data_IF_967411965871
#
_entry.id   IF_967411965871
#
_cell.length_a   1.000
_cell.length_b   1.000
_cell.length_c   1.000
_cell.angle_alpha   90.00
_cell.angle_beta   90.00
_cell.angle_gamma   90.00
#
_symmetry.space_group_name_H-M   'P 1'
#
loop_
_entity.id
_entity.type
_entity.pdbx_description
1 polymer ?
#
# COMPACT_ATOMS: atom_id res chain seq x y z
N UNK A 1 -29.51 -40.99 69.78
CA UNK A 1 -28.78 -41.46 68.19
C UNK A 1 -29.04 -41.04 66.99
N UNK A 2 -29.95 -39.74 67.15
CA UNK A 2 -30.29 -38.72 66.54
C UNK A 2 -29.34 -37.42 66.33
N UNK A 3 -28.84 -36.82 67.54
CA UNK A 3 -27.88 -35.82 67.62
C UNK A 3 -25.97 -36.31 66.59
N UNK A 4 -25.76 -37.46 67.35
CA UNK A 4 -24.78 -38.25 66.40
C UNK A 4 -24.63 -38.06 64.69
N UNK A 5 -26.23 -38.52 64.18
CA UNK A 5 -26.48 -38.30 63.27
C UNK A 5 -26.24 -36.91 61.78
N UNK A 6 -26.77 -36.04 63.22
CA UNK A 6 -27.00 -34.75 62.15
C UNK A 6 -25.56 -34.03 62.68
N UNK A 7 -24.56 -34.66 63.80
CA UNK A 7 -22.84 -33.78 63.57
C UNK A 7 -22.53 -34.31 62.15
N UNK A 8 -22.56 -36.00 62.01
CA UNK A 8 -22.46 -36.43 60.43
C UNK A 8 -22.45 -35.68 59.13
N UNK A 9 -24.17 -35.63 59.01
CA UNK A 9 -24.42 -35.13 58.41
C UNK A 9 -23.79 -33.79 57.87
N UNK A 10 -23.66 -32.67 58.69
CA UNK A 10 -23.05 -31.35 58.67
C UNK A 10 -21.67 -31.23 58.46
N UNK A 11 -21.02 -32.45 59.07
CA UNK A 11 -19.68 -32.58 58.97
C UNK A 11 -19.59 -33.00 56.80
N UNK A 12 -20.54 -34.03 56.16
CA UNK A 12 -20.18 -34.39 55.49
C UNK A 12 -20.63 -33.33 54.09
N UNK A 13 -21.77 -32.48 54.77
CA UNK A 13 -22.08 -31.47 54.32
C UNK A 13 -20.70 -30.07 54.22
N UNK A 14 -20.01 -29.80 55.32
CA UNK A 14 -19.01 -29.07 55.45
C UNK A 14 -18.09 -29.45 54.57
N UNK A 15 -17.52 -30.58 54.30
CA UNK A 15 -16.58 -31.89 53.61
C UNK A 15 -16.62 -31.21 52.41
N UNK A 16 -18.27 -31.56 51.66
CA UNK A 16 -18.24 -31.59 50.08
C UNK A 16 -18.49 -30.09 49.43
N UNK A 17 -18.93 -29.12 50.33
CA UNK A 17 -18.53 -27.77 50.13
C UNK A 17 -17.28 -26.97 50.23
N UNK A 18 -16.15 -27.97 51.04
CA UNK A 18 -14.77 -27.46 51.03
C UNK A 18 -14.59 -27.95 49.34
N UNK A 19 -14.69 -28.99 49.63
CA UNK A 19 -14.28 -29.84 48.20
C UNK A 19 -14.76 -28.82 47.21
N UNK A 20 -16.31 -28.61 46.94
CA UNK A 20 -16.22 -28.18 45.63
C UNK A 20 -16.11 -26.39 45.39
N UNK A 21 -15.48 -26.17 46.75
CA UNK A 21 -14.03 -25.07 46.83
C UNK A 21 -13.41 -24.79 46.09
N UNK A 22 -12.49 -26.34 46.35
CA UNK A 22 -11.08 -26.58 45.99
C UNK A 22 -11.14 -26.69 44.99
N UNK A 23 -12.49 -27.15 44.14
CA UNK A 23 -11.75 -27.44 42.21
C UNK A 23 -11.78 -25.99 41.75
N UNK A 24 -10.96 -25.56 41.01
CA UNK A 24 -10.91 -24.50 39.54
C UNK A 24 -10.53 -25.05 38.50
N UNK A 25 -11.72 -25.23 37.44
CA UNK A 25 -11.09 -25.06 36.13
C UNK A 25 -9.96 -23.83 35.75
N UNK A 26 -9.25 -24.21 34.64
CA UNK A 26 -8.06 -23.54 33.95
C UNK A 26 -8.42 -23.40 32.48
N UNK A 27 -9.10 -22.73 31.83
CA UNK A 27 -8.99 -22.62 30.12
C UNK A 27 -7.93 -23.03 29.63
N UNK A 28 -7.91 -22.87 28.41
CA UNK A 28 -6.61 -23.31 27.23
C UNK A 28 -5.85 -22.62 27.05
N UNK A 29 -6.53 -21.31 26.93
CA UNK A 29 -5.89 -20.13 26.68
C UNK A 29 -5.63 -19.40 27.85
N UNK A 30 -5.77 -19.85 29.44
CA UNK A 30 -5.31 -19.08 30.78
C UNK A 30 -4.39 -20.08 31.16
N UNK A 31 -3.31 -19.28 31.91
CA UNK A 31 -2.62 -19.98 32.91
C UNK A 31 -2.95 -19.63 34.31
N UNK A 32 -3.11 -20.68 35.58
CA UNK A 32 -2.95 -20.01 36.41
C UNK A 32 -1.63 -19.84 37.39
N UNK A 33 -1.78 -18.92 38.07
CA UNK A 33 -0.49 -18.49 38.87
C UNK A 33 -0.78 -18.82 40.20
N UNK A 34 -0.43 -19.85 40.79
CA UNK A 34 -1.11 -20.00 41.78
C UNK A 34 -0.08 -19.87 43.09
N UNK A 35 -0.71 -18.68 44.26
CA UNK A 35 -0.10 -18.14 45.46
C UNK A 35 -0.83 -18.91 46.54
N UNK A 36 0.73 -19.22 47.40
CA UNK A 36 -0.06 -19.76 48.62
C UNK A 36 0.42 -18.63 49.80
N UNK A 37 -0.38 -18.29 50.39
CA UNK A 37 0.00 -17.66 51.72
C UNK A 37 0.85 -16.45 51.13
N UNK A 38 0.32 -16.11 50.33
CA UNK A 38 1.26 -14.78 49.45
C UNK A 38 2.62 -14.66 48.68
N UNK A 39 3.46 -16.45 48.79
CA UNK A 39 4.19 -16.36 47.84
C UNK A 39 3.66 -17.61 46.85
N UNK A 40 3.91 -17.06 45.37
CA UNK A 40 4.04 -17.97 44.43
C UNK A 40 4.68 -19.18 44.50
N UNK A 41 3.86 -19.92 44.54
CA UNK A 41 4.05 -21.72 44.30
C UNK A 41 4.36 -22.22 42.70
N UNK A 42 3.58 -21.70 42.11
CA UNK A 42 4.10 -22.01 40.26
C UNK A 42 3.17 -21.69 39.70
N UNK A 43 3.22 -22.34 38.44
CA UNK A 43 1.87 -22.12 37.65
C UNK A 43 1.19 -23.54 36.99
N UNK A 44 -0.47 -23.32 37.16
CA UNK A 44 -0.74 -24.28 36.76
C UNK A 44 -1.36 -24.19 35.58
N UNK A 45 -1.09 -25.61 34.75
CA UNK A 45 -1.67 -25.96 33.08
C UNK A 45 -3.03 -25.67 33.22
N UNK A 46 -3.68 -25.62 32.19
CA UNK A 46 -4.99 -25.90 31.64
C UNK A 46 -5.82 -26.78 31.93
N UNK A 47 -7.00 -27.14 32.50
CA UNK A 47 -7.55 -28.46 32.82
C UNK A 47 -8.17 -28.06 34.59
N UNK A 48 -8.49 -29.04 35.08
CA UNK A 48 -9.02 -29.56 36.98
C UNK A 48 -7.39 -29.30 37.33
N UNK A 49 -7.82 -28.53 38.33
CA UNK A 49 -6.55 -27.65 39.34
C UNK A 49 -7.18 -27.84 40.90
N UNK A 50 -6.83 -28.43 41.58
CA UNK A 50 -6.46 -28.27 42.93
C UNK A 50 -6.43 -27.56 43.84
N UNK A 51 -7.17 -26.51 44.87
CA UNK A 51 -6.57 -25.51 45.18
C UNK A 51 -6.93 -25.56 46.70
N UNK A 52 -6.00 -25.15 47.83
CA UNK A 52 -6.72 -25.12 49.47
C UNK A 52 -7.23 -23.75 49.48
N UNK A 53 -8.97 -23.79 49.08
CA UNK A 53 -9.09 -22.90 49.94
C UNK A 53 -8.77 -21.57 50.95
N UNK A 54 -8.93 -20.95 50.97
CA UNK A 54 -8.60 -19.71 51.86
C UNK A 54 -7.14 -19.47 52.00
N UNK A 55 -6.59 -20.69 51.81
CA UNK A 55 -4.91 -20.66 51.59
C UNK A 55 -3.89 -20.23 50.77
N UNK A 56 -4.71 -20.79 49.29
CA UNK A 56 -4.63 -20.98 47.79
C UNK A 56 -5.14 -19.78 47.32
N UNK A 57 -4.36 -18.82 46.65
CA UNK A 57 -4.80 -17.85 45.75
C UNK A 57 -5.23 -17.89 44.33
N UNK A 58 -5.11 -18.47 43.25
CA UNK A 58 -5.14 -18.38 41.95
C UNK A 58 -5.78 -17.24 40.98
N UNK A 59 -4.55 -16.89 40.06
CA UNK A 59 -4.77 -15.76 39.54
C UNK A 59 -4.81 -16.26 38.21
N UNK A 60 -5.82 -16.30 37.29
CA UNK A 60 -5.84 -16.71 35.21
C UNK A 60 -5.30 -15.27 34.76
N UNK A 61 -4.21 -15.80 34.08
CA UNK A 61 -3.43 -14.64 32.84
C UNK A 61 -4.20 -15.64 31.85
N UNK A 62 -4.62 -14.50 30.63
CA UNK A 62 -4.84 -15.24 29.43
C UNK A 62 -3.73 -14.97 28.67
N UNK A 63 -2.80 -15.97 27.75
CA UNK A 63 -1.97 -15.67 26.97
C UNK A 63 -2.47 -15.45 25.49
N UNK A 64 -3.64 -15.25 25.45
CA UNK A 64 -4.34 -14.80 24.16
C UNK A 64 -3.48 -13.02 23.71
N UNK A 65 -3.45 -13.18 22.38
CA UNK A 65 -3.01 -12.00 21.75
C UNK A 65 -4.11 -10.78 22.43
N UNK A 66 -4.19 -9.64 23.03
CA UNK A 66 -4.38 -8.53 23.38
C UNK A 66 -4.47 -7.38 22.36
N UNK A 67 -5.51 -6.65 21.87
CA UNK A 67 -5.21 -5.51 21.25
C UNK A 67 -5.41 -4.91 21.98
N UNK A 68 -4.65 -3.51 21.76
CA UNK A 68 -5.07 -2.28 22.96
C UNK A 68 -4.93 -0.99 21.43
N UNK A 69 -5.67 0.09 22.08
CA UNK A 69 -5.84 1.21 21.41
C UNK A 69 -5.16 2.15 22.11
N UNK A 70 -3.75 2.81 21.32
CA UNK A 70 -3.29 3.56 21.86
C UNK A 70 -3.83 5.30 21.61
N UNK A 71 -4.34 5.92 22.79
CA UNK A 71 -5.09 7.01 22.29
C UNK A 71 -4.26 8.33 21.62
N UNK A 72 -5.11 8.98 20.93
CA UNK A 72 -4.36 10.56 19.95
C UNK A 72 -3.78 10.94 20.68
N UNK A 73 -2.39 11.32 20.44
CA UNK A 73 -1.48 11.96 20.91
C UNK A 73 -0.78 13.17 19.84
N UNK A 74 -0.99 14.42 20.49
CA UNK A 74 -0.60 15.90 19.80
C UNK A 74 1.13 15.95 19.48
N UNK A 75 1.36 15.75 18.69
CA UNK A 75 2.45 15.39 18.40
C UNK A 75 3.59 16.59 17.64
N UNK A 76 4.79 16.81 18.12
CA UNK A 76 5.42 18.07 17.18
C UNK A 76 6.83 17.19 16.76
N UNK A 77 6.75 17.02 15.18
CA UNK A 77 7.52 16.22 14.36
C UNK A 77 9.01 16.97 14.22
N UNK A 78 9.95 16.48 13.58
CA UNK A 78 11.30 17.15 13.26
C UNK A 78 11.05 18.43 12.54
N UNK A 79 10.04 18.56 11.52
CA UNK A 79 10.08 19.61 10.61
C UNK A 79 8.83 20.43 11.45
N UNK A 80 8.46 20.51 12.60
CA UNK A 80 7.74 21.63 13.54
C UNK A 80 6.57 21.62 13.28
N UNK A 81 5.56 20.45 12.62
CA UNK A 81 4.23 20.46 12.62
C UNK A 81 3.78 19.74 13.37
N UNK A 82 2.87 20.35 13.92
CA UNK A 82 1.68 19.62 15.34
C UNK A 82 0.87 19.08 14.52
N UNK A 83 0.56 17.49 14.80
CA UNK A 83 0.50 16.52 14.28
C UNK A 83 -0.49 15.14 15.55
N UNK A 84 -1.41 15.05 15.10
CA UNK A 84 -1.98 14.26 16.23
C UNK A 84 -2.38 12.75 16.06
N UNK A 85 -1.30 11.87 16.52
CA UNK A 85 -1.23 10.37 15.97
C UNK A 85 -1.77 9.48 16.85
N UNK A 86 -2.51 8.38 16.19
CA UNK A 86 -3.14 7.13 17.24
C UNK A 86 -2.16 5.98 16.54
N UNK A 87 -2.09 5.28 17.09
CA UNK A 87 -1.98 3.84 17.11
C UNK A 87 -2.61 2.68 17.76
N UNK A 88 -2.31 1.33 17.26
CA UNK A 88 -3.04 0.08 18.05
C UNK A 88 -1.34 -1.01 18.17
N UNK A 89 -1.57 -1.14 19.49
CA UNK A 89 -0.37 -2.25 19.91
C UNK A 89 -0.98 -3.36 20.27
N UNK A 90 -0.46 -4.61 19.58
CA UNK A 90 -0.55 -6.28 19.90
C UNK A 90 0.35 -6.98 20.90
N UNK A 91 -0.54 -6.93 22.02
CA UNK A 91 0.52 -7.69 22.41
C UNK A 91 0.18 -9.05 23.35
N UNK A 92 1.02 -9.86 24.23
CA UNK A 92 0.26 -11.19 24.67
C UNK A 92 1.51 -11.59 25.87
N UNK A 93 0.84 -12.42 26.95
CA UNK A 93 1.51 -12.67 28.08
C UNK A 93 2.34 -13.86 27.49
N UNK A 94 3.51 -13.85 27.95
CA UNK A 94 4.60 -15.09 27.56
C UNK A 94 4.71 -16.03 29.14
N UNK A 95 4.97 -15.21 29.76
CA UNK A 95 5.84 -15.21 31.05
C UNK A 95 4.27 -14.67 32.18
N UNK A 96 3.53 -15.58 32.55
CA UNK A 96 2.12 -15.22 33.55
C UNK A 96 3.01 -15.20 35.12
N UNK A 97 3.70 -15.67 35.69
CA UNK A 97 4.46 -15.68 36.60
C UNK A 97 4.93 -13.92 37.17
N UNK A 98 5.72 -13.52 35.99
CA UNK A 98 6.26 -12.19 35.93
C UNK A 98 5.73 -11.03 35.49
N UNK A 99 3.94 -11.25 34.56
CA UNK A 99 2.92 -10.17 34.38
C UNK A 99 2.16 -10.15 35.80
N UNK A 100 2.19 -10.95 36.72
CA UNK A 100 1.63 -10.75 38.02
C UNK A 100 2.26 -10.51 39.04
N UNK A 101 3.64 -10.84 38.97
CA UNK A 101 4.72 -10.20 40.44
C UNK A 101 4.78 -8.74 39.53
N UNK A 102 5.73 -8.67 38.48
CA UNK A 102 6.50 -7.51 38.52
C UNK A 102 5.48 -6.24 38.19
N UNK A 103 4.47 -6.50 37.68
CA UNK A 103 3.62 -5.15 37.76
C UNK A 103 2.33 -5.51 37.96
N UNK A 104 1.23 -4.42 38.11
CA UNK A 104 -0.05 -4.58 39.10
C UNK A 104 -1.12 -4.72 37.55
N UNK A 105 -0.78 -3.75 37.05
CA UNK A 105 -2.03 -3.55 35.55
C UNK A 105 -1.27 -3.73 34.25
N UNK A 106 -0.58 -4.88 33.55
CA UNK A 106 0.19 -4.97 32.23
C UNK A 106 -0.38 -3.85 31.18
N UNK A 107 -1.51 -3.99 30.99
CA UNK A 107 -2.69 -3.09 29.87
C UNK A 107 -2.18 -1.64 29.98
N UNK A 108 -2.36 -0.94 31.35
CA UNK A 108 -2.51 0.19 31.87
C UNK A 108 -0.85 0.87 31.76
N UNK A 109 0.05 -0.10 32.16
CA UNK A 109 1.35 0.37 31.90
C UNK A 109 2.17 -0.18 30.24
N UNK A 110 1.86 -0.74 29.61
CA UNK A 110 2.03 -0.48 27.88
C UNK A 110 1.43 0.48 27.34
N UNK A 111 0.30 0.97 27.69
CA UNK A 111 -0.21 2.31 27.17
C UNK A 111 0.23 3.43 27.46
N UNK A 112 0.79 3.54 28.64
CA UNK A 112 1.68 4.68 29.29
C UNK A 112 2.98 4.96 28.41
N UNK A 113 3.63 3.66 28.22
CA UNK A 113 5.06 3.68 27.56
C UNK A 113 4.59 3.68 26.20
N UNK A 114 3.71 3.02 25.80
CA UNK A 114 3.50 3.10 24.08
C UNK A 114 2.85 4.92 23.93
N UNK A 115 2.32 4.95 24.81
CA UNK A 115 1.98 7.25 24.46
C UNK A 115 3.43 8.02 24.09
N UNK A 116 4.15 7.32 25.37
CA UNK A 116 5.21 7.85 25.37
C UNK A 116 6.37 7.40 24.49
N UNK A 117 6.74 6.50 24.30
CA UNK A 117 7.17 6.12 22.59
C UNK A 117 6.85 6.88 21.87
N UNK A 118 5.79 6.58 21.31
CA UNK A 118 5.41 6.92 20.47
C UNK A 118 5.52 8.51 19.74
N UNK A 119 5.24 8.97 20.56
CA UNK A 119 5.31 10.89 20.97
C UNK A 119 7.15 11.12 20.56
N UNK A 120 8.03 9.85 21.65
CA UNK A 120 9.74 10.14 21.35
C UNK A 120 10.03 10.01 19.43
N UNK A 121 9.05 8.83 19.12
CA UNK A 121 9.63 8.01 17.74
C UNK A 121 9.01 8.82 17.25
N UNK A 122 7.86 9.55 16.92
CA UNK A 122 7.14 9.98 15.62
C UNK A 122 8.20 11.71 16.09
N UNK A 123 8.15 12.13 17.42
CA UNK A 123 9.03 13.79 17.18
C UNK A 123 10.24 13.66 16.28
N UNK A 124 10.57 12.30 16.22
CA UNK A 124 12.59 12.51 15.70
C UNK A 124 12.26 12.31 14.03
N UNK A 125 10.67 12.12 13.57
CA UNK A 125 10.97 11.97 12.24
C UNK A 125 10.45 13.60 11.81
N UNK A 126 10.05 13.67 10.52
CA UNK A 126 9.92 14.46 9.67
C UNK A 126 8.02 13.76 9.17
N UNK A 127 7.28 14.89 8.91
CA UNK A 127 6.30 14.68 8.50
C UNK A 127 5.93 13.71 7.43
N UNK A 128 6.67 14.11 5.92
CA UNK A 128 6.65 13.19 5.04
C UNK A 128 7.05 12.01 5.28
N UNK A 129 8.53 11.76 6.19
CA UNK A 129 8.68 10.36 6.90
C UNK A 129 8.06 9.64 7.47
N UNK A 130 7.49 10.24 8.22
CA UNK A 130 6.18 9.73 9.20
C UNK A 130 4.77 8.72 8.40
N UNK A 131 4.60 9.94 7.03
CA UNK A 131 3.46 9.45 6.21
C UNK A 131 3.93 8.43 5.04
N UNK A 132 5.18 8.13 4.39
CA UNK A 132 5.81 7.48 3.55
C UNK A 132 6.93 6.32 4.38
N UNK A 133 7.23 6.22 5.36
CA UNK A 133 8.23 5.19 5.98
C UNK A 133 7.23 4.58 7.22
N UNK A 134 6.07 4.52 7.20
CA UNK A 134 5.37 4.21 8.68
C UNK A 134 5.71 3.04 8.89
N UNK A 135 6.05 1.62 7.87
CA UNK A 135 6.61 0.50 8.28
C UNK A 135 7.87 0.75 9.20
N UNK A 136 8.71 1.35 9.05
CA UNK A 136 10.14 1.47 9.58
C UNK A 136 9.68 2.14 10.96
N UNK A 137 8.76 3.06 11.06
CA UNK A 137 8.42 3.77 12.52
C UNK A 137 7.28 2.83 13.32
N UNK A 138 6.72 2.34 12.73
CA UNK A 138 6.28 0.55 13.72
C UNK A 138 6.76 -0.09 14.32
N UNK A 139 8.07 -0.83 13.07
CA UNK A 139 9.28 -1.60 13.92
C UNK A 139 9.86 -0.76 14.79
N UNK A 140 10.16 0.22 14.63
CA UNK A 140 10.65 0.74 15.55
C UNK A 140 10.26 1.39 17.10
N UNK A 141 8.88 1.61 16.84
CA UNK A 141 8.01 1.30 17.90
C UNK A 141 7.56 -0.05 18.48
N UNK A 142 7.74 -0.57 18.06
CA UNK A 142 7.60 -2.21 18.47
C UNK A 142 8.81 -2.86 19.62
N UNK A 143 10.37 -2.79 18.74
CA UNK A 143 11.39 -2.85 19.10
C UNK A 143 11.36 -2.13 20.65
N UNK A 144 11.40 -1.09 20.67
CA UNK A 144 11.30 -0.34 22.05
C UNK A 144 10.26 -0.80 23.11
N UNK A 145 9.17 -0.93 22.68
CA UNK A 145 8.31 -1.39 23.66
C UNK A 145 8.25 -3.02 24.06
N UNK A 146 9.06 -3.56 23.20
CA UNK A 146 9.16 -5.01 23.56
C UNK A 146 10.57 -5.10 24.18
N UNK A 147 11.49 -4.67 24.41
CA UNK A 147 12.72 -4.67 24.78
C UNK A 147 12.24 -3.83 26.35
N UNK A 148 11.10 -2.96 26.42
CA UNK A 148 10.99 -2.60 27.95
C UNK A 148 9.49 -3.34 28.26
N UNK A 149 8.56 -3.81 28.04
CA UNK A 149 8.17 -4.94 28.60
C UNK A 149 8.52 -6.31 29.02
N UNK A 150 9.63 -6.93 27.88
CA UNK A 150 10.52 -8.28 28.54
C UNK A 150 10.15 -8.82 29.98
N UNK A 151 10.55 -7.58 30.99
CA UNK A 151 11.00 -7.78 32.32
C UNK A 151 9.52 -8.17 32.89
N UNK A 152 8.24 -7.85 32.12
CA UNK A 152 7.13 -8.17 32.69
C UNK A 152 6.82 -9.33 32.09
N UNK A 153 7.43 -10.15 31.27
CA UNK A 153 7.03 -11.37 30.58
C UNK A 153 5.58 -11.56 29.77
N UNK A 154 6.11 -10.00 28.72
CA UNK A 154 5.21 -9.34 28.16
C UNK A 154 5.45 -9.33 26.49
N UNK A 155 5.36 -9.68 25.94
CA UNK A 155 5.79 -9.79 24.45
C UNK A 155 5.07 -8.98 23.44
N UNK A 156 5.39 -7.73 23.28
CA UNK A 156 4.53 -6.72 21.52
C UNK A 156 5.02 -7.43 20.33
N UNK A 157 3.76 -8.16 20.02
CA UNK A 157 4.09 -8.71 18.63
C UNK A 157 3.94 -7.71 17.32
N UNK A 158 3.06 -6.84 17.78
CA UNK A 158 2.88 -6.29 16.36
C UNK A 158 2.49 -4.45 16.91
N UNK A 159 3.07 -3.46 16.57
CA UNK A 159 2.29 -1.78 16.54
C UNK A 159 2.05 -1.46 14.89
N UNK A 160 0.85 -0.55 15.57
CA UNK A 160 0.36 -0.05 13.99
C UNK A 160 0.14 1.44 13.93
N UNK A 161 0.50 2.38 12.82
CA UNK A 161 0.18 3.54 13.66
C UNK A 161 -1.79 3.61 12.59
N UNK A 162 -2.54 4.11 13.49
CA UNK A 162 -4.12 3.88 12.97
C UNK A 162 -4.32 5.17 11.63
N UNK A 163 -3.58 6.35 12.63
CA UNK A 163 -4.25 7.39 11.94
C UNK A 163 -3.38 8.96 12.29
N UNK A 164 -3.15 9.76 11.56
CA UNK A 164 -1.75 10.96 11.45
C UNK A 164 -3.01 11.78 11.29
N UNK A 165 -3.64 12.82 12.18
CA UNK A 165 -4.40 13.75 11.82
C UNK A 165 -3.77 15.05 11.82
N UNK A 166 -3.75 16.00 10.95
CA UNK A 166 -3.00 16.91 10.57
C UNK A 166 -4.08 18.54 10.72
N UNK A 167 -3.67 19.63 10.62
CA UNK A 167 -4.56 20.49 11.15
C UNK A 167 -4.91 20.79 9.63
N UNK A 168 -5.70 21.73 9.48
CA UNK A 168 -6.61 21.98 8.20
C UNK A 168 -5.96 22.85 7.56
N UNK A 169 -4.96 23.81 8.02
CA UNK A 169 -4.64 24.65 7.75
C UNK A 169 -3.17 23.95 6.20
N UNK A 170 -2.67 22.92 7.33
CA UNK A 170 -1.81 22.19 6.83
C UNK A 170 -1.91 20.89 5.65
N UNK A 171 -2.84 20.66 6.05
CA UNK A 171 -4.49 19.76 4.73
C UNK A 171 -4.23 20.31 3.80
N UNK A 172 -4.64 21.65 3.43
CA UNK A 172 -4.73 22.20 2.29
C UNK A 172 -3.86 22.81 1.47
N UNK A 173 -2.73 22.89 2.78
CA UNK A 173 -0.95 23.71 2.23
C UNK A 173 -0.39 22.44 1.25
N UNK A 174 -0.42 21.05 1.71
CA UNK A 174 0.09 19.59 1.31
C UNK A 174 -0.91 19.15 -0.02
N UNK A 175 -2.35 19.62 0.14
CA UNK A 175 -2.97 19.38 -0.99
C UNK A 175 -2.71 20.21 -2.40
N UNK A 176 -2.38 21.78 -1.88
CA UNK A 176 -1.93 22.69 -3.16
C UNK A 176 -0.30 22.05 -3.84
N UNK A 177 0.19 21.66 -2.32
CA UNK A 177 1.94 21.08 -3.35
C UNK A 177 1.29 20.11 -4.16
N UNK A 178 0.73 18.35 -3.27
CA UNK A 178 0.66 17.23 -3.94
C UNK A 178 -0.01 18.14 -5.57
N UNK A 179 -0.72 19.05 -5.96
CA UNK A 179 -1.42 19.34 -6.56
C UNK A 179 -0.40 19.66 -8.26
N UNK A 180 0.57 20.56 -7.43
CA UNK A 180 1.19 21.27 -8.17
C UNK A 180 2.70 20.52 -8.66
N UNK A 181 2.84 19.63 -8.25
CA UNK A 181 3.86 18.25 -8.46
C UNK A 181 3.15 17.22 -9.36
N UNK A 182 1.74 17.21 -9.32
CA UNK A 182 1.08 16.50 -10.20
C UNK A 182 0.95 17.20 -11.31
N UNK A 183 0.51 18.59 -11.51
CA UNK A 183 0.57 19.06 -12.68
C UNK A 183 2.23 19.70 -13.31
N UNK A 184 3.58 19.62 -12.27
CA UNK A 184 4.56 19.42 -12.89
C UNK A 184 4.71 18.35 -13.86
N UNK A 185 4.37 17.18 -13.29
CA UNK A 185 4.69 15.64 -13.52
C UNK A 185 4.18 15.37 -15.38
N UNK A 186 2.93 15.98 -15.01
CA UNK A 186 1.73 15.78 -16.28
C UNK A 186 2.46 16.57 -17.36
N UNK A 187 3.06 18.13 -17.09
CA UNK A 187 3.83 18.30 -17.98
C UNK A 187 5.03 18.14 -18.86
N UNK A 188 5.92 17.56 -17.68
CA UNK A 188 6.78 16.58 -18.19
C UNK A 188 6.89 15.14 -18.66
N UNK A 189 5.75 14.70 -18.52
CA UNK A 189 5.67 13.64 -19.40
C UNK A 189 4.54 13.71 -20.78
N UNK A 190 3.70 14.81 -20.83
CA UNK A 190 3.25 15.59 -21.83
C UNK A 190 4.27 16.05 -23.52
N UNK A 191 5.68 16.56 -22.48
CA UNK A 191 6.69 17.22 -23.52
C UNK A 191 7.48 16.44 -23.61
N UNK A 192 7.56 14.93 -22.80
CA UNK A 192 8.41 13.75 -23.38
C UNK A 192 7.41 13.53 -24.70
N UNK A 193 6.56 13.15 -24.11
CA UNK A 193 5.60 12.31 -24.93
C UNK A 193 5.27 13.04 -26.81
N UNK A 194 5.26 13.84 -26.61
CA UNK A 194 5.47 15.20 -27.41
C UNK A 194 7.07 15.30 -28.37
N UNK A 195 8.02 14.96 -27.59
CA UNK A 195 9.19 14.71 -28.43
C UNK A 195 9.24 13.20 -28.81
N UNK A 196 8.91 12.05 -27.78
CA UNK A 196 8.62 10.83 -28.70
C UNK A 196 8.13 10.84 -30.02
N UNK A 197 6.56 11.41 -30.44
CA UNK A 197 5.85 11.75 -31.18
C UNK A 197 6.38 12.49 -32.18
N UNK A 198 7.07 13.64 -32.01
CA UNK A 198 7.92 14.72 -33.11
C UNK A 198 9.17 13.70 -34.00
N UNK A 199 9.95 13.12 -33.20
CA UNK A 199 10.53 11.99 -33.74
C UNK A 199 10.43 10.87 -34.63
N UNK A 200 9.00 10.21 -34.05
CA UNK A 200 8.11 9.27 -34.61
C UNK A 200 7.97 9.84 -35.73
N UNK A 201 7.15 10.94 -35.87
CA UNK A 201 6.65 11.81 -36.96
C UNK A 201 7.88 12.46 -37.85
N UNK A 202 8.68 12.49 -37.90
CA UNK A 202 9.78 12.71 -38.09
C UNK A 202 10.67 11.48 -39.01
N UNK A 203 10.70 10.41 -38.59
CA UNK A 203 11.23 9.44 -39.16
C UNK A 203 9.91 8.62 -39.76
N UNK A 204 8.75 8.58 -40.13
CA UNK A 204 7.57 8.34 -40.85
C UNK A 204 7.21 9.84 -41.95
N UNK A 205 8.25 10.77 -41.58
CA UNK A 205 8.34 11.60 -43.04
C UNK A 205 8.83 11.56 -43.76
N UNK A 206 10.43 11.25 -43.58
CA UNK A 206 11.16 10.97 -44.49
C UNK A 206 10.94 9.74 -44.95
N UNK A 207 10.33 8.58 -44.69
CA UNK A 207 9.49 6.69 -44.99
C UNK A 207 8.68 7.38 -46.43
N UNK A 208 7.93 8.38 -45.77
CA UNK A 208 6.77 8.69 -46.81
C UNK A 208 7.33 9.86 -47.87
N UNK A 209 8.28 10.58 -47.31
CA UNK A 209 8.88 11.73 -48.94
C UNK A 209 9.73 10.80 -49.31
N UNK A 210 10.14 9.33 -49.33
CA UNK A 210 10.73 8.46 -50.27
C UNK A 210 9.63 8.00 -51.15
N UNK A 211 8.43 7.81 -50.81
CA UNK A 211 7.24 7.01 -51.46
C UNK A 211 6.17 7.75 -51.45
N UNK A 212 6.02 9.00 -52.48
CA UNK A 212 5.15 9.62 -52.30
C UNK A 212 3.82 8.99 -52.40
N UNK A 213 3.35 8.08 -53.61
CA UNK A 213 1.67 7.43 -53.49
C UNK A 213 1.55 7.28 -51.94
N UNK A 214 2.40 7.14 -51.18
CA UNK A 214 2.38 6.64 -49.20
C UNK A 214 1.64 8.01 -48.64
N UNK A 215 1.73 9.50 -48.77
CA UNK A 215 1.90 10.72 -48.83
C UNK A 215 0.47 10.42 -48.90
N UNK A 216 -0.10 10.64 -50.19
CA UNK A 216 -1.63 10.94 -50.91
C UNK A 216 -2.28 9.79 -50.43
N UNK A 217 -2.06 8.39 -50.09
CA UNK A 217 -2.86 6.74 -49.13
C UNK A 217 -3.34 7.80 -47.55
N UNK A 218 -1.78 8.30 -47.17
CA UNK A 218 -1.91 9.18 -45.58
C UNK A 218 -3.00 9.98 -46.02
N UNK A 219 -3.39 11.10 -46.45
CA UNK A 219 -3.94 12.69 -46.55
C UNK A 219 -5.42 11.96 -46.59
N UNK A 220 -5.83 10.93 -47.79
CA UNK A 220 -6.82 10.34 -47.85
C UNK A 220 -7.50 9.36 -46.82
N UNK A 221 -6.51 8.77 -46.04
CA UNK A 221 -7.22 7.93 -44.72
C UNK A 221 -6.89 9.16 -43.57
N UNK A 222 -6.95 10.24 -43.87
CA UNK A 222 -6.83 11.65 -42.76
C UNK A 222 -8.22 12.28 -42.78
N UNK A 223 -8.70 11.82 -44.84
CA UNK A 223 -9.84 13.21 -44.64
C UNK A 223 -10.49 11.76 -44.13
N UNK A 224 -11.04 10.69 -44.30
CA UNK A 224 -11.39 10.07 -43.92
C UNK A 224 -11.66 9.78 -42.51
N UNK A 225 -10.72 9.46 -41.35
CA UNK A 225 -10.78 9.95 -40.44
C UNK A 225 -11.71 11.43 -39.79
N UNK A 226 -11.72 12.74 -40.25
CA UNK A 226 -12.31 13.52 -40.13
C UNK A 226 -13.92 13.41 -40.54
N UNK A 227 -14.16 12.43 -41.84
CA UNK A 227 -15.22 12.59 -42.18
C UNK A 227 -16.39 11.51 -41.27
N UNK A 228 -15.53 10.85 -40.27
CA UNK A 228 -16.21 9.92 -39.38
C UNK A 228 -16.84 10.68 -38.15
N UNK A 229 -16.33 11.61 -37.76
CA UNK A 229 -17.13 12.44 -36.71
C UNK A 229 -18.40 13.66 -37.11
N UNK A 230 -19.17 13.19 -38.10
CA UNK A 230 -19.99 13.89 -38.54
C UNK A 230 -20.20 15.70 -38.78
N UNK A 231 -18.68 16.22 -38.54
CA UNK A 231 -18.58 17.14 -39.45
C UNK A 231 -18.41 17.76 -40.98
N UNK A 232 -19.64 18.28 -41.07
CA UNK A 232 -19.71 18.84 -42.65
C UNK A 232 -18.98 19.46 -43.43
N UNK A 233 -18.36 19.74 -42.59
CA UNK A 233 -16.95 21.05 -43.28
C UNK A 233 -15.55 20.97 -42.99
N UNK A 234 -15.35 20.59 -44.26
CA UNK A 234 -13.62 20.35 -43.70
C UNK A 234 -13.00 21.72 -44.45
N UNK A 235 -12.27 22.00 -43.53
CA UNK A 235 -11.53 23.06 -44.27
C UNK A 235 -10.15 22.52 -44.81
N UNK A 236 -9.74 22.87 -46.11
CA UNK A 236 -8.36 22.23 -46.20
C UNK A 236 -7.69 23.50 -46.32
N UNK A 237 -6.22 22.66 -45.43
CA UNK A 237 -5.33 24.43 -45.03
C UNK A 237 -4.57 24.21 -46.36
N UNK A 238 -3.75 25.62 -47.36
CA UNK A 238 -3.90 25.93 -48.32
C UNK A 238 -2.51 25.18 -48.89
N UNK A 239 -1.79 24.30 -47.92
CA UNK A 239 -0.58 23.34 -48.27
C UNK A 239 -1.14 22.55 -49.24
N UNK A 240 -2.32 22.31 -49.35
CA UNK A 240 -3.13 20.51 -49.79
C UNK A 240 -3.12 21.48 -51.45
N UNK A 241 -3.66 22.31 -52.10
CA UNK A 241 -3.60 23.06 -53.02
C UNK A 241 -2.50 22.37 -53.97
N UNK A 242 -1.27 23.16 -53.54
CA UNK A 242 -0.24 22.96 -54.28
C UNK A 242 0.06 21.28 -54.50
N UNK A 243 0.07 20.65 -53.81
CA UNK A 243 -0.21 18.71 -54.26
C UNK A 243 -0.65 18.21 -55.40
N UNK A 244 -1.75 18.96 -55.41
CA UNK A 244 -3.05 18.79 -56.32
C UNK A 244 -2.14 19.38 -57.58
N UNK A 245 -1.62 20.38 -57.82
CA UNK A 245 -1.54 21.21 -58.86
C UNK A 245 0.22 20.18 -59.08
N UNK A 246 1.05 19.79 -58.27
CA UNK A 246 1.92 18.48 -58.09
C UNK A 246 1.05 17.18 -59.30
N UNK A 247 -0.13 17.02 -58.56
CA UNK A 247 -0.78 15.51 -59.35
C UNK A 247 -0.85 15.98 -60.48
N UNK A 248 -1.56 17.13 -60.97
CA UNK A 248 -2.54 17.38 -62.06
C UNK A 248 -0.79 17.58 -63.24
N UNK A 249 0.37 18.01 -62.45
CA UNK A 249 1.35 18.19 -63.47
C UNK A 249 2.09 16.58 -63.85
N UNK A 250 2.09 15.62 -62.70
CA UNK A 250 2.74 14.25 -62.83
C UNK A 250 1.82 13.83 -63.45
N UNK A 251 0.34 14.07 -63.92
CA UNK A 251 -0.17 13.21 -65.12
C UNK A 251 -0.32 13.22 -66.17
N UNK A 252 0.08 14.54 -66.30
CA UNK A 252 0.43 15.12 -67.73
C UNK A 252 0.95 14.78 -68.30
N UNK A 253 2.29 14.53 -67.77
CA UNK A 253 3.47 13.95 -67.67
C UNK A 253 3.77 12.83 -68.58
N UNK A 254 3.16 12.08 -67.59
CA UNK A 254 2.71 10.54 -68.02
C UNK A 254 1.92 10.43 -69.40
N UNK A 255 0.60 11.07 -69.47
CA UNK A 255 0.24 11.20 -70.40
C UNK A 255 1.23 11.47 -71.64
N UNK A 256 1.66 12.60 -71.60
CA UNK A 256 2.78 12.89 -72.57
C UNK A 256 3.83 11.85 -72.90
N UNK A 257 4.39 10.91 -71.84
CA UNK A 257 5.11 10.16 -71.91
C UNK A 257 4.09 8.64 -72.89
N UNK A 258 3.35 8.41 -72.36
CA UNK A 258 2.30 7.75 -72.80
C UNK A 258 2.35 7.95 -74.89
N UNK A 259 2.27 8.95 -74.93
CA UNK A 259 1.83 9.43 -76.22
C UNK A 259 2.91 9.32 -77.20
N UNK A 260 4.48 9.61 -76.55
CA UNK A 260 5.39 8.93 -77.31
C UNK A 260 6.16 7.58 -77.13
N UNK A 261 5.00 6.77 -77.85
CA UNK A 261 6.17 5.59 -78.01
C UNK A 261 6.90 5.80 -79.65
N UNK A 262 7.90 5.38 -79.50
CA UNK A 262 8.58 5.20 -81.04
C UNK A 262 8.08 4.06 -81.80
N UNK A 263 7.89 4.82 -82.96
CA UNK A 263 7.36 3.82 -84.27
C UNK A 263 8.96 2.94 -83.97
N UNK A 264 8.44 1.43 -84.44
CA UNK A 264 8.99 0.33 -84.73
C UNK A 264 10.12 0.81 -86.57
N UNK A 265 11.05 0.71 -86.02
CA UNK A 265 12.20 0.38 -87.34
C UNK A 265 11.80 -0.10 -88.58
N UNK A 266 11.69 0.19 -89.70
CA UNK A 266 11.23 -0.50 -90.57
C UNK A 266 12.43 -1.12 -91.14
N UNK A 267 12.36 -3.18 -91.19
CA UNK A 267 13.51 -3.97 -91.68
C UNK A 267 13.19 -3.96 -93.42
N UNK A 268 14.16 -3.12 -93.92
CA UNK A 268 14.18 -3.34 -95.59
C UNK A 268 16.03 -4.28 -95.73
N UNK A 269 15.83 -5.38 -95.95
CA UNK A 269 16.60 -6.12 -96.58
C UNK A 269 17.73 -5.82 -97.78
N UNK A 270 18.87 -6.37 -97.59
CA UNK A 270 19.98 -5.63 -98.53
C UNK A 270 20.22 -5.94 -100.04
N UNK A 271 20.36 -5.13 -100.87
CA UNK A 271 21.13 -5.79 -102.24
C UNK A 271 22.57 -5.60 -102.92
N UNK A 272 22.82 -6.43 -103.05
CA UNK A 272 24.36 -6.74 -103.48
C UNK A 272 24.33 -5.59 -104.27
N UNK A 273 26.00 -5.59 -104.48
CA UNK A 273 26.60 -5.49 -105.41
C UNK A 273 28.64 -4.56 -105.16
N UNK A 274 29.49 -5.59 -105.23
CA UNK A 274 30.38 -6.14 -106.44
C UNK A 274 31.36 -4.91 -106.66
N UNK A 275 32.46 -5.21 -106.62
CA UNK A 275 33.89 -4.94 -107.41
C UNK A 275 34.42 -3.74 -106.79
N UNK A 276 35.78 -3.72 -106.40
CA UNK A 276 36.82 -4.16 -107.04
C UNK A 276 38.00 -3.90 -106.01
#
# INVERSE_FOLDING_TARGET
MSGWLTVVVVLVVLAALWFALSVRIVKQYERGVLFRLGRVVGVREPGLTFIVPVIDVLRRVSLRIVTMPIQSQGIITRDNVSVDVSAVAYYRVVDPVKAVVAIENVAAAINQIAQTTLRKVVGQHSLDETLAQTDVINVNIREILDGQTEGWGVVVTLVELKDIQLPESMKRAMARQAEAEREKRAKIIAAEGEALAADALGAASDVMMAHPLALQLRNLQSLVELGVDKNTTVVFPAPLMSTLEGLTAFLSRERTAATTLPSAPNSRAPSKNSNV
#
